data_IF_936525063670
#
_entry.id   IF_936525063670
#
_cell.length_a   1.000
_cell.length_b   1.000
_cell.length_c   1.000
_cell.angle_alpha   90.00
_cell.angle_beta   90.00
_cell.angle_gamma   90.00
#
_symmetry.space_group_name_H-M   'P 1'
#
loop_
_entity.id
_entity.type
_entity.pdbx_description
1 polymer ?
#
# COMPACT_ATOMS: atom_id res chain seq x y z
N UNK A 1 6.10 -2.87 -28.92
CA UNK A 1 6.60 -1.26 -29.11
C UNK A 1 5.23 -0.87 -28.25
N UNK A 2 5.88 0.15 -27.70
CA UNK A 2 5.07 1.10 -26.83
C UNK A 2 4.97 2.48 -27.49
N UNK A 3 3.42 1.99 -28.43
CA UNK A 3 3.30 3.30 -29.40
C UNK A 3 2.18 4.53 -27.99
N UNK A 4 2.60 5.41 -28.15
CA UNK A 4 1.14 6.42 -27.74
C UNK A 4 1.39 6.87 -26.28
N UNK A 5 1.98 7.41 -25.66
CA UNK A 5 2.08 8.50 -24.57
C UNK A 5 1.91 9.78 -25.16
N UNK A 6 0.55 10.10 -25.30
CA UNK A 6 0.13 11.48 -25.98
C UNK A 6 0.14 12.12 -24.91
N UNK A 7 0.19 13.88 -25.62
CA UNK A 7 -0.27 15.01 -24.48
C UNK A 7 -1.56 14.83 -24.03
N UNK A 8 -2.38 14.67 -24.76
CA UNK A 8 -4.09 14.32 -24.82
C UNK A 8 -4.43 13.11 -23.74
N UNK A 9 -3.57 12.38 -23.57
CA UNK A 9 -3.56 11.27 -22.55
C UNK A 9 -3.18 11.59 -21.02
N UNK A 10 -2.40 13.02 -20.86
CA UNK A 10 -1.81 13.88 -19.70
C UNK A 10 -3.17 14.17 -19.51
N UNK A 11 -3.90 15.35 -20.45
CA UNK A 11 -4.97 16.61 -20.32
C UNK A 11 -5.53 15.74 -19.75
N UNK A 12 -6.21 14.44 -20.39
CA UNK A 12 -7.55 13.23 -19.93
C UNK A 12 -7.40 13.05 -18.73
N UNK A 13 -6.20 12.86 -18.02
CA UNK A 13 -5.88 12.46 -16.76
C UNK A 13 -5.86 10.67 -16.92
N UNK A 14 -5.77 10.32 -17.91
CA UNK A 14 -5.39 8.30 -18.25
C UNK A 14 -3.74 8.45 -17.17
N UNK A 15 -3.92 7.79 -16.65
CA UNK A 15 -3.00 7.38 -16.09
C UNK A 15 -1.66 6.47 -16.43
N UNK A 16 -0.37 7.32 -16.75
CA UNK A 16 0.78 6.53 -18.11
C UNK A 16 1.07 4.96 -17.26
N UNK A 17 0.70 4.54 -16.05
CA UNK A 17 0.63 3.08 -15.58
C UNK A 17 -0.55 2.41 -15.73
N UNK A 18 -1.43 2.92 -16.23
CA UNK A 18 -3.13 2.39 -16.50
C UNK A 18 -3.05 1.05 -17.44
N UNK A 19 -1.81 1.19 -18.33
CA UNK A 19 -1.11 0.38 -18.99
C UNK A 19 -0.52 -0.91 -18.49
N UNK A 20 0.10 -0.97 -17.34
CA UNK A 20 0.38 -2.02 -16.32
C UNK A 20 -0.16 -2.79 -15.66
N UNK A 21 -0.97 -3.56 -16.20
CA UNK A 21 -2.09 -4.50 -16.09
C UNK A 21 -1.15 -5.73 -15.49
N UNK A 22 -0.07 -5.98 -15.56
CA UNK A 22 0.81 -7.26 -15.32
C UNK A 22 2.33 -6.76 -15.44
N UNK A 23 3.85 -7.15 -14.85
CA UNK A 23 5.01 -7.16 -15.01
C UNK A 23 5.65 -8.11 -16.37
N UNK A 24 5.03 -9.23 -16.40
CA UNK A 24 5.82 -10.12 -17.63
C UNK A 24 5.18 -10.02 -18.59
N UNK A 25 6.48 -10.69 -19.68
CA UNK A 25 5.66 -10.90 -21.26
C UNK A 25 5.65 -12.21 -21.22
N UNK A 26 4.55 -12.89 -20.65
CA UNK A 26 3.82 -14.39 -21.17
C UNK A 26 3.68 -14.15 -22.43
N UNK A 27 4.44 -15.27 -23.50
CA UNK A 27 4.51 -15.93 -24.66
C UNK A 27 3.32 -16.84 -24.66
N UNK A 28 3.23 -16.86 -23.29
CA UNK A 28 1.95 -18.47 -23.36
C UNK A 28 0.54 -18.30 -23.35
N UNK A 29 -0.38 -18.88 -23.94
CA UNK A 29 -1.62 -19.07 -24.17
C UNK A 29 -2.31 -18.35 -22.80
N UNK A 30 -3.26 -17.26 -23.64
CA UNK A 30 -4.20 -16.31 -22.97
C UNK A 30 -5.14 -16.65 -21.86
N UNK A 31 -5.33 -18.10 -22.05
CA UNK A 31 -6.86 -18.85 -21.57
C UNK A 31 -6.50 -19.02 -20.28
N UNK A 32 -5.47 -18.75 -19.31
CA UNK A 32 -5.14 -19.34 -17.78
C UNK A 32 -5.16 -17.68 -17.50
N UNK A 33 -4.77 -16.59 -18.15
CA UNK A 33 -4.91 -15.25 -17.10
C UNK A 33 -6.41 -14.83 -16.49
N UNK A 34 -5.42 -14.57 -15.32
CA UNK A 34 -7.17 -14.01 -14.47
C UNK A 34 -7.84 -12.69 -14.94
N UNK A 35 -8.82 -12.41 -14.54
CA UNK A 35 -9.36 -11.25 -14.65
C UNK A 35 -9.27 -10.35 -13.92
N UNK A 36 -9.20 -9.29 -13.99
CA UNK A 36 -8.96 -8.07 -12.57
C UNK A 36 -10.16 -8.44 -11.56
N UNK A 37 -11.08 -8.08 -12.33
CA UNK A 37 -12.93 -8.09 -11.75
C UNK A 37 -12.91 -9.49 -10.87
N UNK A 38 -12.28 -10.64 -11.32
CA UNK A 38 -12.11 -11.84 -10.70
C UNK A 38 -11.57 -12.06 -9.31
N UNK A 39 -10.43 -11.44 -9.38
CA UNK A 39 -9.19 -10.97 -7.98
C UNK A 39 -10.21 -10.08 -7.65
N UNK A 40 -11.00 -9.08 -7.25
CA UNK A 40 -11.30 -8.14 -7.01
C UNK A 40 -10.45 -7.03 -7.06
N UNK A 41 -9.31 -6.77 -7.77
CA UNK A 41 -8.55 -5.75 -8.15
C UNK A 41 -8.69 -4.70 -9.09
N UNK A 42 -9.62 -4.69 -9.83
CA UNK A 42 -10.01 -3.67 -10.05
C UNK A 42 -10.64 -2.57 -9.76
N UNK A 43 -11.01 -2.82 -8.29
CA UNK A 43 -11.43 -1.89 -7.21
C UNK A 43 -10.21 -0.84 -7.04
N UNK A 44 -8.79 -1.97 -6.65
CA UNK A 44 -7.73 -1.35 -6.52
C UNK A 44 -6.97 -0.05 -7.37
N UNK A 45 -7.65 -1.00 -8.71
CA UNK A 45 -7.20 -0.12 -9.92
C UNK A 45 -7.88 1.15 -9.83
N UNK A 46 -9.51 0.65 -9.60
CA UNK A 46 -10.66 2.56 -9.56
C UNK A 46 -10.04 3.12 -8.55
N UNK A 47 -9.33 3.10 -7.36
CA UNK A 47 -8.98 3.89 -6.22
C UNK A 47 -7.82 4.30 -6.90
N UNK A 48 -6.71 3.88 -7.31
CA UNK A 48 -5.19 4.14 -7.95
C UNK A 48 -5.73 5.35 -8.64
N UNK A 49 -6.63 5.07 -9.82
CA UNK A 49 -6.68 6.14 -10.75
C UNK A 49 -7.29 7.23 -9.79
N UNK A 50 -8.09 7.19 -8.71
CA UNK A 50 -8.51 8.82 -8.30
C UNK A 50 -7.18 9.13 -7.42
N UNK A 51 -6.63 8.23 -6.83
CA UNK A 51 -4.99 8.93 -6.22
C UNK A 51 -3.77 9.55 -7.19
N UNK A 52 -4.21 9.07 -8.11
CA UNK A 52 -3.64 9.68 -9.46
C UNK A 52 -3.82 10.77 -9.88
N UNK A 53 -5.16 11.03 -10.16
CA UNK A 53 -5.86 12.51 -10.43
C UNK A 53 -5.99 13.62 -9.08
N UNK A 54 -5.46 13.06 -8.46
CA UNK A 54 -5.41 14.16 -6.77
C UNK A 54 -4.22 14.44 -7.03
N UNK A 55 -3.11 13.55 -7.27
CA UNK A 55 -1.62 13.76 -7.80
C UNK A 55 -1.57 14.66 -9.01
N UNK A 56 -1.95 14.60 -10.21
CA UNK A 56 -1.98 15.08 -11.04
C UNK A 56 -2.79 16.35 -11.09
N UNK A 57 -3.56 16.88 -10.17
CA UNK A 57 -4.11 18.02 -10.01
C UNK A 57 -3.14 19.44 -9.24
N UNK A 58 -1.98 18.50 -8.93
CA UNK A 58 -0.93 19.31 -8.41
C UNK A 58 -0.96 20.81 -8.15
N UNK A 59 -2.13 20.80 -7.00
CA UNK A 59 -2.87 22.23 -6.57
C UNK A 59 -1.91 23.00 -5.34
N UNK A 60 -2.15 23.92 -5.10
CA UNK A 60 -1.69 25.11 -4.20
C UNK A 60 -2.93 25.69 -3.96
N UNK A 61 -3.93 25.99 -2.70
CA UNK A 61 -4.65 27.18 -2.89
C UNK A 61 -4.58 28.18 -1.88
N UNK A 62 -3.34 28.55 -1.48
CA UNK A 62 -2.53 29.66 -1.34
C UNK A 62 -1.91 30.24 -2.49
N UNK A 63 -2.36 30.96 -3.07
CA UNK A 63 -1.58 31.71 -4.18
C UNK A 63 -0.18 32.24 -3.72
N UNK A 64 -0.07 32.76 -2.72
CA UNK A 64 1.22 33.30 -2.09
C UNK A 64 2.41 32.38 -1.96
N UNK A 65 1.73 31.09 -1.73
CA UNK A 65 2.49 30.12 -1.36
C UNK A 65 3.43 29.92 -2.20
N UNK A 66 4.99 29.86 -1.71
CA UNK A 66 6.35 29.10 -2.87
C UNK A 66 6.07 27.49 -3.36
N UNK A 67 5.51 26.98 -4.35
CA UNK A 67 5.27 25.82 -5.07
C UNK A 67 5.91 24.86 -4.79
N UNK A 68 7.55 24.95 -4.02
CA UNK A 68 8.64 24.11 -4.33
C UNK A 68 8.99 23.37 -2.55
N UNK A 69 7.70 24.26 -1.63
CA UNK A 69 7.44 24.44 -0.13
C UNK A 69 5.90 24.25 0.14
N UNK A 70 5.04 23.91 -1.07
CA UNK A 70 3.54 24.00 -0.89
C UNK A 70 3.71 22.34 0.04
N UNK A 71 2.77 22.69 0.80
CA UNK A 71 2.36 21.74 1.88
C UNK A 71 1.35 20.81 1.05
N UNK A 72 -0.08 20.99 0.25
CA UNK A 72 -1.04 20.50 -0.92
C UNK A 72 0.26 20.04 -1.84
N UNK A 73 0.83 20.24 -2.65
CA UNK A 73 1.91 19.84 -3.72
C UNK A 73 2.28 18.55 -2.92
N UNK A 74 2.88 18.44 -2.07
CA UNK A 74 3.97 17.36 -1.08
C UNK A 74 2.68 16.13 -0.83
N UNK A 75 1.36 16.71 -0.67
CA UNK A 75 0.29 15.56 -0.37
C UNK A 75 -0.40 15.02 -2.10
N UNK A 76 0.05 15.25 -2.79
CA UNK A 76 -0.32 15.93 -3.85
C UNK A 76 0.83 14.11 -4.81
N UNK A 77 2.04 14.75 -4.43
CA UNK A 77 2.92 13.53 -4.42
C UNK A 77 3.03 12.18 -3.98
N UNK A 78 2.59 12.27 -2.53
CA UNK A 78 2.44 11.38 -1.90
C UNK A 78 1.54 10.30 -2.35
N UNK A 79 0.10 11.13 -2.98
CA UNK A 79 -1.12 9.92 -3.14
C UNK A 79 -0.40 9.55 -4.61
N UNK A 80 0.34 10.23 -5.80
CA UNK A 80 1.06 9.64 -7.02
C UNK A 80 1.54 8.19 -6.30
N UNK A 81 2.79 8.72 -5.70
CA UNK A 81 3.31 7.37 -4.95
C UNK A 81 2.70 6.39 -4.10
N UNK A 82 1.62 6.26 -3.38
CA UNK A 82 0.93 5.74 -3.30
C UNK A 82 0.24 4.98 -4.63
N UNK A 83 -0.78 5.86 -5.63
CA UNK A 83 -1.45 4.92 -6.80
C UNK A 83 -0.14 3.71 -7.39
N UNK A 84 1.14 4.65 -7.69
CA UNK A 84 2.30 3.83 -8.28
C UNK A 84 2.46 2.21 -7.61
N UNK A 85 2.89 2.91 -6.67
CA UNK A 85 3.00 1.06 -5.88
C UNK A 85 1.96 0.38 -5.73
N UNK A 86 0.44 0.46 -5.55
CA UNK A 86 -0.24 -0.07 -5.34
C UNK A 86 -0.44 -0.87 -6.48
N UNK A 87 -0.60 0.34 -7.60
CA UNK A 87 -0.75 -0.06 -8.87
C UNK A 87 0.70 -1.64 -9.08
N UNK A 88 1.78 -1.34 -8.83
CA UNK A 88 3.24 -2.18 -9.25
C UNK A 88 2.70 -3.34 -8.20
N UNK A 89 1.97 -3.20 -6.91
CA UNK A 89 1.89 -4.30 -6.23
C UNK A 89 0.67 -5.54 -6.73
N UNK A 90 -0.44 -4.55 -7.56
CA UNK A 90 -2.08 -5.22 -7.94
C UNK A 90 -1.31 -5.75 -9.24
N UNK A 91 0.09 -5.61 -10.06
CA UNK A 91 0.76 -6.21 -11.27
C UNK A 91 1.34 -7.03 -10.88
N UNK A 92 2.13 -7.15 -9.88
CA UNK A 92 2.89 -8.64 -9.07
C UNK A 92 1.79 -9.44 -8.95
N UNK A 93 0.87 -8.83 -7.80
CA UNK A 93 -0.13 -10.46 -7.78
C UNK A 93 -1.18 -10.85 -8.91
N UNK A 94 -1.35 -9.90 -9.76
CA UNK A 94 -2.39 -10.69 -11.02
C UNK A 94 -0.82 -11.63 -11.87
N UNK A 95 0.06 -11.24 -11.71
CA UNK A 95 1.06 -12.39 -12.39
C UNK A 95 1.37 -13.28 -11.54
N UNK A 96 1.18 -13.19 -10.37
CA UNK A 96 1.86 -14.83 -9.01
C UNK A 96 0.15 -15.43 -9.32
N UNK A 97 -0.78 -14.75 -9.28
CA UNK A 97 -1.72 -15.59 -9.60
C UNK A 97 -1.85 -16.50 -10.93
N UNK A 98 -1.54 -15.43 -11.95
CA UNK A 98 -1.63 -16.65 -13.49
C UNK A 98 -0.19 -17.35 -13.05
N UNK A 99 0.83 -17.03 -12.68
CA UNK A 99 1.92 -18.48 -12.28
C UNK A 99 1.05 -19.68 -11.94
N UNK A 100 0.61 -19.22 -10.64
CA UNK A 100 -0.24 -20.31 -10.03
C UNK A 100 -1.09 -21.35 -10.77
N UNK A 101 -1.77 -20.31 -11.77
CA UNK A 101 -2.84 -20.86 -13.11
C UNK A 101 -2.15 -21.70 -13.64
N UNK A 102 -0.90 -21.20 -14.52
CA UNK A 102 -0.57 -21.51 -15.96
C UNK A 102 0.33 -23.26 -15.18
N UNK A 103 0.85 -23.24 -13.74
CA UNK A 103 1.73 -24.12 -12.64
C UNK A 103 0.45 -25.09 -12.90
N UNK A 104 -0.68 -24.92 -12.23
CA UNK A 104 -2.11 -25.89 -11.84
C UNK A 104 -2.27 -26.76 -13.11
N UNK A 105 -2.35 -25.49 -14.50
CA UNK A 105 -2.95 -26.26 -15.62
C UNK A 105 -1.53 -27.23 -16.37
N UNK A 106 -0.66 -27.53 -15.91
CA UNK A 106 0.78 -27.61 -16.78
C UNK A 106 1.52 -27.23 -18.00
N UNK A 107 1.38 -25.75 -18.04
CA UNK A 107 1.47 -24.93 -19.38
C UNK A 107 2.82 -24.47 -18.71
N UNK A 108 3.04 -24.46 -17.48
CA UNK A 108 4.28 -23.72 -17.12
C UNK A 108 5.19 -24.65 -16.02
N UNK A 109 6.69 -24.94 -16.30
CA UNK A 109 7.25 -25.78 -15.38
C UNK A 109 7.10 -25.77 -13.73
N UNK A 110 6.92 -26.49 -13.13
CA UNK A 110 6.54 -26.20 -11.28
C UNK A 110 7.74 -25.50 -10.89
N UNK A 111 8.88 -25.29 -11.36
CA UNK A 111 10.13 -24.11 -11.00
C UNK A 111 9.74 -22.62 -10.71
N UNK A 112 8.62 -22.35 -12.17
CA UNK A 112 8.08 -21.38 -11.98
C UNK A 112 7.12 -20.56 -10.40
N UNK A 113 7.44 -21.68 -9.50
CA UNK A 113 6.63 -21.19 -8.64
C UNK A 113 7.43 -20.50 -7.66
N UNK A 114 8.83 -20.55 -7.74
CA UNK A 114 9.70 -19.54 -7.38
C UNK A 114 9.76 -17.94 -7.53
N UNK A 115 9.16 -17.71 -8.49
CA UNK A 115 8.93 -16.42 -9.40
C UNK A 115 7.40 -16.43 -9.01
N UNK A 116 6.31 -16.96 -8.74
CA UNK A 116 5.53 -16.74 -8.68
C UNK A 116 5.41 -16.02 -6.81
N UNK A 117 5.91 -16.98 -6.05
CA UNK A 117 6.47 -16.39 -4.83
C UNK A 117 7.51 -15.00 -4.83
N UNK A 118 8.40 -14.61 -5.22
CA UNK A 118 8.74 -13.67 -5.63
C UNK A 118 8.20 -12.11 -5.84
N UNK A 119 6.71 -12.37 -6.83
CA UNK A 119 6.07 -11.58 -7.04
C UNK A 119 5.13 -11.45 -6.05
N UNK A 120 4.48 -12.36 -4.99
CA UNK A 120 3.85 -12.42 -3.95
C UNK A 120 4.26 -11.54 -2.97
N UNK A 121 5.75 -11.52 -2.95
CA UNK A 121 6.29 -11.13 -1.53
C UNK A 121 6.45 -9.62 -2.31
N UNK A 122 6.63 -9.70 -3.41
CA UNK A 122 6.83 -8.00 -4.08
C UNK A 122 5.64 -7.54 -3.69
N UNK A 123 4.42 -7.87 -3.40
CA UNK A 123 3.18 -7.30 -3.67
C UNK A 123 2.91 -7.15 -2.30
N UNK A 124 3.16 -7.87 -0.96
CA UNK A 124 3.18 -7.78 0.33
C UNK A 124 4.27 -6.39 0.58
N UNK A 125 5.42 -6.20 -0.20
CA UNK A 125 6.19 -5.05 0.25
C UNK A 125 5.66 -3.98 -0.35
N UNK A 126 4.96 -3.78 -0.92
CA UNK A 126 3.95 -2.60 -1.92
C UNK A 126 2.88 -2.58 -0.69
N UNK A 127 2.24 -3.10 -0.23
CA UNK A 127 1.23 -3.47 0.71
C UNK A 127 1.61 -2.73 1.98
N UNK A 128 2.61 -3.37 2.55
CA UNK A 128 3.34 -2.57 3.95
C UNK A 128 4.00 -1.16 3.46
N UNK A 129 4.53 -1.22 2.17
CA UNK A 129 4.81 0.64 2.29
C UNK A 129 3.96 1.82 2.16
N UNK A 130 3.17 1.12 1.38
CA UNK A 130 1.78 2.01 1.17
C UNK A 130 1.01 2.33 2.96
N UNK A 131 0.61 1.36 3.04
CA UNK A 131 0.00 1.46 4.42
C UNK A 131 1.10 2.16 5.40
N UNK A 132 2.11 2.30 5.18
CA UNK A 132 3.22 3.77 6.30
C UNK A 132 2.43 4.86 5.53
N UNK A 133 2.71 5.03 4.40
CA UNK A 133 2.57 6.10 3.48
C UNK A 133 0.81 6.92 3.39
N UNK A 134 0.11 6.34 4.09
CA UNK A 134 -1.34 6.22 4.36
C UNK A 134 -1.05 7.52 5.64
N UNK A 135 -0.55 6.78 6.45
CA UNK A 135 -0.15 7.24 8.02
C UNK A 135 0.47 8.64 8.04
N UNK A 136 1.84 8.99 6.95
CA UNK A 136 1.93 10.29 6.34
C UNK A 136 1.09 11.16 5.64
N UNK A 137 0.42 10.49 4.66
CA UNK A 137 -0.68 11.40 4.09
C UNK A 137 -1.69 12.38 4.67
N UNK A 138 -2.41 11.44 5.78
CA UNK A 138 -3.43 11.92 6.60
C UNK A 138 -2.87 12.94 7.70
N UNK A 139 -1.41 12.46 8.11
CA UNK A 139 -0.62 13.65 8.64
C UNK A 139 -0.30 15.23 7.79
N UNK A 140 0.15 14.62 6.74
CA UNK A 140 0.24 16.25 5.73
C UNK A 140 -0.34 16.86 5.42
N UNK A 141 -1.65 16.43 5.07
CA UNK A 141 -3.42 16.32 4.85
C UNK A 141 -3.57 17.86 5.99
N UNK A 142 -3.73 17.33 7.59
CA UNK A 142 -3.77 17.83 8.52
C UNK A 142 -3.29 18.84 9.02
N UNK A 143 -1.82 18.93 8.60
CA UNK A 143 -0.63 20.02 8.64
C UNK A 143 -0.82 21.19 7.77
N UNK A 144 -1.82 20.78 6.75
CA UNK A 144 -2.07 22.29 6.15
C UNK A 144 -2.78 23.63 6.58
N UNK A 145 -2.99 23.04 7.94
CA UNK A 145 -3.34 23.81 8.62
C UNK A 145 -2.58 24.28 10.21
N UNK A 146 -2.25 25.45 10.36
CA UNK A 146 -1.68 26.07 10.93
C UNK A 146 -1.65 25.36 12.16
N UNK A 147 -2.95 25.42 13.04
CA UNK A 147 -3.22 24.75 14.29
C UNK A 147 -2.89 23.45 14.38
N UNK A 148 -2.48 22.46 13.35
CA UNK A 148 -2.27 21.24 13.42
C UNK A 148 -0.80 21.17 13.20
N UNK A 149 -0.69 22.14 12.81
CA UNK A 149 1.10 22.10 13.28
C UNK A 149 1.72 22.75 14.23
N UNK A 150 0.53 23.27 14.94
CA UNK A 150 1.41 23.97 16.57
C UNK A 150 1.00 22.70 17.28
N UNK A 151 -0.57 21.88 17.08
CA UNK A 151 -0.54 20.81 18.02
C UNK A 151 0.50 19.62 17.81
N UNK A 152 1.20 19.61 16.71
CA UNK A 152 2.11 18.10 16.38
C UNK A 152 2.92 18.80 17.10
N UNK A 153 4.05 19.81 17.06
CA UNK A 153 5.08 19.88 17.93
C UNK A 153 4.69 20.25 19.49
N UNK A 154 3.84 20.11 19.75
CA UNK A 154 4.13 19.40 21.55
C UNK A 154 3.74 18.26 21.71
N UNK A 155 4.02 17.37 20.61
CA UNK A 155 4.19 15.80 21.14
C UNK A 155 4.85 15.75 20.53
N UNK A 156 6.03 14.92 21.73
CA UNK A 156 8.05 14.43 20.95
C UNK A 156 7.57 13.75 19.90
N UNK A 157 7.12 12.47 19.44
CA UNK A 157 7.39 11.77 18.60
C UNK A 157 6.79 12.53 17.38
N UNK A 158 5.56 13.49 17.32
CA UNK A 158 5.47 14.26 15.92
C UNK A 158 5.79 15.66 15.45
N UNK A 159 6.57 15.60 16.87
CA UNK A 159 7.63 17.29 17.04
C UNK A 159 8.32 17.59 15.27
N UNK A 160 8.91 16.48 15.12
CA UNK A 160 9.50 16.44 13.55
C UNK A 160 8.60 17.00 12.16
N UNK A 161 6.94 17.01 12.56
CA UNK A 161 5.76 17.57 11.59
C UNK A 161 5.64 18.57 12.25
N UNK A 162 5.97 19.29 13.22
CA UNK A 162 5.92 20.76 13.72
C UNK A 162 5.74 21.55 12.51
N UNK A 163 5.77 23.33 13.45
CA UNK A 163 6.07 24.55 12.11
C UNK A 163 7.35 24.37 11.65
N UNK A 164 8.59 23.43 12.13
CA UNK A 164 10.02 23.73 11.53
C UNK A 164 9.92 22.86 10.17
N UNK A 165 8.92 21.76 10.17
CA UNK A 165 8.84 20.99 8.99
C UNK A 165 8.96 21.62 7.69
N UNK A 166 9.85 21.84 6.87
CA UNK A 166 9.47 22.34 5.66
C UNK A 166 9.45 21.17 4.40
N UNK A 167 8.26 21.15 3.59
CA UNK A 167 7.91 20.48 2.50
C UNK A 167 8.92 20.38 1.46
N UNK A 168 9.18 18.55 0.74
CA UNK A 168 10.15 18.68 0.31
C UNK A 168 11.69 19.09 0.30
N UNK A 169 12.01 19.43 1.26
CA UNK A 169 13.32 19.53 1.88
C UNK A 169 13.35 19.14 3.63
N UNK A 170 12.79 18.44 3.91
CA UNK A 170 13.08 17.90 4.94
C UNK A 170 13.69 16.39 5.00
N UNK A 171 14.49 15.52 5.18
CA UNK A 171 15.15 14.27 5.13
C UNK A 171 15.15 14.20 6.32
N UNK A 172 14.58 14.75 7.84
CA UNK A 172 14.39 13.96 8.81
C UNK A 172 13.84 12.25 8.76
N UNK A 173 14.37 11.49 8.97
CA UNK A 173 14.21 10.18 9.30
C UNK A 173 12.64 10.60 9.98
N UNK A 174 12.79 10.93 11.27
CA UNK A 174 11.74 11.01 12.29
C UNK A 174 10.66 11.63 12.32
N UNK A 175 10.31 12.52 11.07
CA UNK A 175 9.26 12.80 10.12
C UNK A 175 8.86 11.87 9.27
N UNK A 176 9.15 10.77 9.25
CA UNK A 176 8.65 9.56 8.67
C UNK A 176 7.54 8.81 9.36
N UNK A 177 6.41 8.87 9.57
CA UNK A 177 5.72 7.48 10.56
C UNK A 177 5.12 6.46 9.98
N UNK A 178 5.72 5.67 10.88
CA UNK A 178 5.29 4.17 10.62
C UNK A 178 3.75 3.98 11.33
N UNK A 179 2.92 3.40 10.16
CA UNK A 179 1.68 3.26 10.45
C UNK A 179 1.72 1.66 11.94
N UNK A 180 0.89 2.24 13.24
CA UNK A 180 0.59 1.55 14.13
C UNK A 180 -0.12 1.68 14.85
N UNK A 181 -0.49 0.87 16.11
CA UNK A 181 -2.12 1.51 16.98
C UNK A 181 -1.43 2.48 17.86
N UNK A 182 -0.02 2.69 17.75
CA UNK A 182 0.50 3.57 18.65
C UNK A 182 0.54 5.37 17.94
N UNK A 183 1.03 4.79 17.04
CA UNK A 183 0.99 6.47 15.68
C UNK A 183 -0.54 6.79 15.43
N UNK A 184 -1.70 6.11 15.49
CA UNK A 184 -2.79 6.50 14.88
C UNK A 184 -3.55 7.04 16.43
N UNK A 185 -2.91 6.68 17.54
CA UNK A 185 -3.44 6.84 19.06
C UNK A 185 -2.88 8.15 19.38
N UNK A 186 -1.82 8.39 18.48
CA UNK A 186 -1.19 9.98 19.17
C UNK A 186 -1.57 10.76 18.16
N UNK A 187 -1.75 10.01 16.60
CA UNK A 187 -2.48 11.54 15.40
C UNK A 187 -3.99 12.01 16.53
N UNK A 188 -5.22 10.75 16.82
CA UNK A 188 -6.45 10.71 17.20
C UNK A 188 -6.29 11.91 18.13
N UNK A 189 -5.29 11.90 18.89
CA UNK A 189 -4.95 12.96 20.10
C UNK A 189 -4.99 14.56 19.77
N UNK A 190 -4.43 14.69 18.73
CA UNK A 190 -3.63 15.75 18.35
C UNK A 190 -4.60 16.58 17.07
N UNK A 191 -4.84 15.76 16.22
CA UNK A 191 -5.61 15.85 15.07
C UNK A 191 -7.20 16.81 15.63
N UNK A 192 -7.85 17.56 14.59
CA UNK A 192 -9.59 17.90 14.88
C UNK A 192 -10.19 16.90 14.44
N UNK A 193 -11.08 16.32 15.34
CA UNK A 193 -11.93 15.01 14.94
C UNK A 193 -12.89 15.64 13.99
N UNK A 194 -13.69 16.94 13.86
CA UNK A 194 -14.61 17.41 13.09
C UNK A 194 -13.94 16.68 11.73
N UNK A 195 -12.40 16.70 11.48
CA UNK A 195 -11.73 16.77 10.02
C UNK A 195 -11.55 15.43 10.04
N UNK A 196 -10.89 14.51 10.96
CA UNK A 196 -9.94 13.82 10.55
C UNK A 196 -10.49 12.13 11.53
N UNK A 197 -11.84 12.33 11.81
CA UNK A 197 -11.85 10.86 12.42
C UNK A 197 -12.07 9.62 11.58
N UNK A 198 -12.50 10.25 10.26
CA UNK A 198 -13.00 9.64 8.86
C UNK A 198 -11.58 8.45 8.59
N UNK A 199 -10.50 9.47 8.33
CA UNK A 199 -9.24 8.76 8.43
C UNK A 199 -8.75 8.18 9.40
N UNK A 200 -8.84 8.77 10.51
CA UNK A 200 -8.37 8.04 11.67
C UNK A 200 -8.72 6.83 12.06
N UNK A 201 -9.92 6.65 11.73
CA UNK A 201 -11.09 4.95 11.82
C UNK A 201 -10.50 3.70 10.49
N UNK A 202 -10.33 4.41 9.78
CA UNK A 202 -10.01 3.76 8.49
C UNK A 202 -8.25 3.40 8.62
N UNK A 203 -7.62 4.13 9.13
CA UNK A 203 -6.22 3.97 10.01
C UNK A 203 -6.41 2.70 10.92
N UNK A 204 -6.96 3.17 11.98
CA UNK A 204 -7.68 1.98 13.17
C UNK A 204 -7.48 1.09 12.63
N UNK A 205 -9.23 0.69 11.76
CA UNK A 205 -8.77 -0.22 11.03
C UNK A 205 -8.43 -1.09 10.50
N UNK A 206 -7.59 -0.62 9.66
CA UNK A 206 -6.67 -1.09 8.97
C UNK A 206 -5.24 -1.68 9.69
N UNK A 207 -5.04 -1.35 10.73
CA UNK A 207 -3.94 -1.37 12.04
C UNK A 207 -4.57 -3.25 12.26
N UNK A 208 -5.33 -2.78 13.01
CA UNK A 208 -6.28 -3.91 13.19
C UNK A 208 -6.63 -5.24 12.80
N UNK A 209 -6.69 -5.26 10.95
CA UNK A 209 -7.07 -6.14 10.55
C UNK A 209 -5.97 -6.81 10.13
N UNK A 210 -6.66 -8.22 10.44
CA UNK A 210 -5.79 -9.83 9.57
C UNK A 210 -5.24 -9.89 8.78
N UNK A 211 -5.55 -8.59 7.83
CA UNK A 211 -4.63 -8.56 5.89
C UNK A 211 -3.85 -7.88 6.18
N UNK A 212 -3.56 -6.78 7.44
CA UNK A 212 -2.59 -6.16 7.59
C UNK A 212 -1.57 -6.49 8.40
N UNK A 213 -2.05 -7.36 9.53
CA UNK A 213 -1.12 -7.94 10.43
C UNK A 213 -0.19 -9.56 9.79
N UNK A 214 -1.01 -9.80 8.48
CA UNK A 214 -0.36 -10.87 8.05
C UNK A 214 0.20 -10.19 7.05
N UNK A 215 0.47 -9.50 6.52
CA UNK A 215 1.06 -8.25 5.76
C UNK A 215 2.52 -8.21 6.06
N UNK A 216 2.44 -7.47 6.94
CA UNK A 216 3.39 -6.87 8.43
C UNK A 216 4.36 -8.02 8.54
N UNK A 217 3.76 -9.20 9.12
CA UNK A 217 4.23 -10.69 9.50
C UNK A 217 5.17 -10.96 8.23
N UNK A 218 4.33 -11.40 7.41
CA UNK A 218 5.32 -11.88 5.90
C UNK A 218 6.51 -11.19 5.54
N UNK A 219 6.10 -9.92 5.54
CA UNK A 219 7.66 -8.85 5.16
C UNK A 219 8.67 -8.66 6.32
N UNK A 220 8.48 -9.07 8.19
CA UNK A 220 8.77 -9.22 9.16
C UNK A 220 9.89 -10.61 8.90
N UNK A 221 9.61 -11.37 8.42
CA UNK A 221 10.14 -12.84 8.34
C UNK A 221 10.73 -12.50 6.90
N UNK A 222 10.39 -12.12 5.69
CA UNK A 222 10.89 -12.09 4.50
C UNK A 222 12.50 -11.61 4.34
N UNK A 223 12.30 -10.38 5.17
CA UNK A 223 13.41 -9.60 5.16
C UNK A 223 14.60 -9.13 6.63
N UNK A 224 13.41 -9.03 7.27
CA UNK A 224 14.11 -8.76 9.06
C UNK A 224 14.95 -10.13 9.75
N UNK A 225 13.96 -11.15 9.99
CA UNK A 225 14.10 -11.87 11.01
C UNK A 225 15.00 -13.45 10.77
N UNK A 226 14.00 -13.74 9.00
CA UNK A 226 14.36 -15.06 8.68
C UNK A 226 13.64 -15.54 7.54
N UNK A 227 13.70 -16.06 6.57
CA UNK A 227 12.63 -16.49 5.59
C UNK A 227 12.29 -18.21 5.99
N UNK A 228 10.95 -17.91 6.25
CA UNK A 228 10.86 -19.65 6.02
C UNK A 228 11.20 -20.36 4.00
N UNK A 229 11.54 -20.82 3.35
CA UNK A 229 11.78 -21.46 2.60
C UNK A 229 10.51 -21.90 2.00
N UNK A 230 10.46 -21.47 0.62
CA UNK A 230 9.30 -21.84 -0.40
C UNK A 230 9.59 -23.41 -0.43
N UNK A 231 8.43 -23.42 -0.75
CA UNK A 231 7.78 -25.38 -0.97
C UNK A 231 8.71 -26.38 -1.92
N UNK A 232 9.85 -25.61 -2.48
CA UNK A 232 10.61 -25.90 -3.92
C UNK A 232 12.07 -25.70 -3.21
N UNK A 233 12.14 -25.27 -2.07
CA UNK A 233 14.18 -24.59 -1.94
C UNK A 233 13.96 -25.97 -0.42
N UNK A 234 14.98 -26.15 0.06
CA UNK A 234 15.53 -27.07 0.81
C UNK A 234 16.00 -25.77 1.94
N UNK A 235 14.86 -25.37 3.35
CA UNK A 235 15.47 -24.61 4.48
C UNK A 235 15.01 -25.01 5.74
N UNK A 236 15.71 -24.33 6.53
CA UNK A 236 15.81 -24.44 7.90
C UNK A 236 14.78 -23.48 8.46
N UNK A 237 13.94 -23.70 9.40
CA UNK A 237 13.01 -23.20 10.32
C UNK A 237 12.90 -23.51 11.43
N UNK A 238 11.61 -23.40 12.27
CA UNK A 238 11.64 -23.85 13.45
C UNK A 238 10.41 -25.64 13.18
N UNK A 239 10.52 -25.82 12.34
CA UNK A 239 9.67 -27.00 12.22
C UNK A 239 10.26 -27.92 10.69
N UNK A 240 11.19 -27.12 10.41
CA UNK A 240 12.22 -28.02 8.98
C UNK A 240 12.93 -28.19 9.35
N UNK A 241 13.92 -28.89 8.89
CA UNK A 241 15.16 -29.36 8.82
C UNK A 241 15.66 -30.42 9.37
N UNK A 242 16.56 -30.89 9.62
CA UNK A 242 17.16 -32.49 9.83
C UNK A 242 16.81 -33.17 11.42
N UNK A 243 16.46 -31.91 12.30
CA UNK A 243 16.05 -31.91 13.70
C UNK A 243 14.61 -31.90 14.18
N UNK A 244 14.27 -31.97 14.63
CA UNK A 244 12.73 -31.95 15.58
C UNK A 244 12.61 -32.23 16.79
N UNK A 245 12.33 -31.16 17.65
CA UNK A 245 12.03 -31.16 19.14
C UNK A 245 10.65 -32.04 19.20
N UNK A 246 10.93 -33.23 20.79
CA UNK A 246 9.89 -34.22 20.73
C UNK A 246 9.38 -33.72 21.95
N UNK A 247 8.01 -33.70 22.02
CA UNK A 247 6.98 -33.40 23.23
C UNK A 247 6.62 -34.87 23.65
N UNK A 248 6.33 -34.71 25.05
CA UNK A 248 5.57 -35.68 25.82
C UNK A 248 4.03 -35.49 25.44
N UNK A 249 3.19 -36.30 25.92
CA UNK A 249 1.80 -36.10 25.81
C UNK A 249 0.80 -34.90 26.47
N UNK A 250 1.89 -34.31 27.78
CA UNK A 250 1.59 -33.18 27.79
C UNK A 250 2.02 -31.85 27.05
N UNK A 251 2.85 -31.67 25.92
CA UNK A 251 3.27 -30.80 25.46
C UNK A 251 4.50 -30.10 25.67
N UNK A 252 5.04 -30.88 26.80
CA UNK A 252 6.31 -30.48 27.20
C UNK A 252 7.74 -31.19 26.44
N UNK A 253 8.33 -30.40 26.47
CA UNK A 253 9.66 -30.72 25.39
C UNK A 253 10.58 -31.33 26.27
N UNK A 254 11.05 -32.33 25.62
CA UNK A 254 11.43 -33.71 26.23
C UNK A 254 12.84 -34.01 25.75
N UNK A 255 13.07 -33.67 24.52
CA UNK A 255 14.44 -34.23 23.53
C UNK A 255 14.02 -33.80 22.17
N UNK A 256 15.29 -33.95 21.57
CA UNK A 256 15.09 -33.99 19.53
C UNK A 256 15.47 -34.92 19.17
N UNK A 257 14.65 -35.25 18.06
CA UNK A 257 15.02 -36.59 17.51
C UNK A 257 16.12 -35.93 16.15
N UNK A 258 17.18 -36.62 16.07
CA UNK A 258 17.75 -35.78 14.38
C UNK A 258 17.88 -36.96 13.70
N UNK A 259 17.70 -37.02 12.18
CA UNK A 259 17.45 -37.50 11.33
C UNK A 259 18.43 -37.25 9.92
N UNK A 260 18.86 -38.22 8.93
CA UNK A 260 19.54 -38.18 7.96
C UNK A 260 19.06 -37.67 6.88
N UNK A 261 18.15 -36.99 6.89
CA UNK A 261 17.33 -36.44 5.69
C UNK A 261 16.47 -35.27 6.16
N UNK A 262 16.55 -33.87 5.95
CA UNK A 262 15.79 -32.57 6.43
C UNK A 262 14.35 -32.90 6.03
N UNK A 263 13.42 -32.51 7.05
CA UNK A 263 11.90 -32.18 6.67
C UNK A 263 12.57 -30.66 6.06
N UNK A 264 11.64 -31.08 4.47
CA UNK A 264 11.48 -29.90 3.45
C UNK A 264 9.54 -29.08 4.17
N UNK A 265 9.59 -28.21 3.74
CA UNK A 265 8.30 -28.00 3.14
C UNK A 265 7.49 -28.54 1.99
N UNK A 266 6.62 -29.08 2.00
CA UNK A 266 6.26 -29.48 0.89
C UNK A 266 4.99 -28.78 -0.06
N UNK A 267 5.03 -28.89 -0.94
CA UNK A 267 3.57 -28.19 -1.84
C UNK A 267 1.97 -28.30 -0.83
N UNK A 268 2.10 -29.48 -0.17
CA UNK A 268 0.62 -29.51 0.37
C UNK A 268 0.87 -28.87 1.92
N UNK A 269 2.07 -27.57 2.21
CA UNK A 269 1.83 -26.74 3.26
C UNK A 269 1.53 -25.36 2.79
N UNK A 270 1.04 -25.48 1.52
CA UNK A 270 0.57 -24.15 1.22
C UNK A 270 1.34 -22.62 0.96
N UNK A 271 2.15 -22.42 1.42
CA UNK A 271 3.08 -21.21 1.75
C UNK A 271 2.83 -20.43 0.74
N UNK A 272 2.99 -20.62 -0.23
CA UNK A 272 2.80 -20.00 -1.66
C UNK A 272 1.69 -19.46 -2.12
N UNK A 273 0.46 -20.37 -1.84
CA UNK A 273 -0.40 -20.05 -2.44
C UNK A 273 -1.07 -19.07 -0.76
N UNK A 274 -0.91 -19.31 0.25
CA UNK A 274 -1.38 -18.13 1.31
C UNK A 274 -0.80 -16.88 1.26
N UNK A 275 0.62 -17.08 0.74
CA UNK A 275 1.26 -15.64 0.30
C UNK A 275 0.53 -14.81 -0.60
N UNK A 276 0.28 -15.43 -1.31
CA UNK A 276 -0.35 -15.03 -3.00
C UNK A 276 -1.95 -14.43 -2.19
N UNK A 277 -2.70 -14.84 -1.76
CA UNK A 277 -3.61 -14.85 -0.77
C UNK A 277 -3.64 -13.72 -0.07
N UNK A 278 -2.74 -13.24 0.84
CA UNK A 278 -2.16 -12.45 1.43
C UNK A 278 -2.17 -11.06 0.98
N UNK A 279 -1.23 -11.40 -0.21
CA UNK A 279 -0.90 -10.27 -1.07
C UNK A 279 -2.08 -9.72 -2.16
N UNK A 280 -3.15 -10.12 -2.26
CA UNK A 280 -4.42 -9.89 -2.75
C UNK A 280 -5.58 -8.95 -1.84
N UNK A 281 -5.87 -10.00 -0.65
CA UNK A 281 -6.07 -9.22 0.31
C UNK A 281 -5.90 -7.63 1.41
N UNK A 282 -4.20 -8.02 0.87
CA UNK A 282 -3.99 -6.85 1.51
C UNK A 282 -3.93 -5.42 0.75
N UNK A 283 -3.83 -5.98 -0.51
CA UNK A 283 -4.15 -4.81 -1.84
C UNK A 283 -5.41 -3.79 -1.47
N UNK A 284 -6.23 -5.17 -1.77
CA UNK A 284 -7.63 -4.64 -1.54
C UNK A 284 -7.77 -3.41 -0.14
N UNK A 285 -7.44 -4.41 0.65
CA UNK A 285 -7.65 -3.58 1.75
C UNK A 285 -7.08 -2.18 2.36
N UNK A 286 -6.00 -1.82 1.68
CA UNK A 286 -4.82 -0.98 1.71
C UNK A 286 -5.62 -0.19 0.24
N UNK A 287 -6.25 -0.43 -0.35
CA UNK A 287 -7.07 0.18 -1.16
C UNK A 287 -8.29 1.03 -0.96
N UNK A 288 -9.14 0.16 -0.31
CA UNK A 288 -10.38 0.57 0.46
C UNK A 288 -10.10 1.75 2.01
N UNK A 289 -8.93 1.65 2.38
CA UNK A 289 -8.44 2.50 3.52
C UNK A 289 -8.05 4.11 2.90
N UNK A 290 -7.47 3.74 1.59
CA UNK A 290 -6.63 4.88 0.53
C UNK A 290 -7.74 5.75 0.34
N UNK A 291 -9.06 4.58 0.03
CA UNK A 291 -10.18 5.60 -1.06
C UNK A 291 -11.13 6.65 0.24
N UNK A 292 -11.46 5.91 1.50
CA UNK A 292 -11.77 6.70 2.31
C UNK A 292 -11.28 8.05 2.85
N UNK A 293 -9.63 8.03 3.05
CA UNK A 293 -8.75 8.75 3.13
C UNK A 293 -8.96 9.99 1.85
N UNK A 294 -8.77 9.40 0.57
CA UNK A 294 -9.13 10.45 -0.42
C UNK A 294 -10.12 11.56 -0.21
N UNK A 295 -11.49 10.58 0.06
CA UNK A 295 -12.23 10.83 0.09
C UNK A 295 -12.92 12.07 0.94
N UNK A 296 -12.31 11.74 2.08
CA UNK A 296 -12.30 12.34 3.34
C UNK A 296 -11.40 13.86 3.00
N UNK A 297 -10.01 13.85 2.56
CA UNK A 297 -9.43 14.49 2.26
C UNK A 297 -10.18 15.93 0.83
N UNK A 298 -10.75 15.46 -0.11
CA UNK A 298 -11.35 16.32 -1.54
C UNK A 298 -12.61 16.65 -0.74
N UNK A 299 -13.60 16.20 0.08
CA UNK A 299 -15.02 16.18 0.17
C UNK A 299 -15.06 17.07 1.53
N UNK A 300 -14.68 16.92 2.98
CA UNK A 300 -14.15 17.52 3.87
C UNK A 300 -13.31 18.89 4.07
N UNK A 301 -12.05 18.03 4.06
CA UNK A 301 -10.63 18.52 4.76
C UNK A 301 -10.15 19.92 3.78
N UNK A 302 -10.08 19.74 2.51
CA UNK A 302 -9.90 20.73 1.68
C UNK A 302 -10.33 22.07 1.63
N UNK A 303 -12.09 21.54 1.79
CA UNK A 303 -12.89 22.12 0.93
C UNK A 303 -13.11 23.47 2.60
N UNK A 304 -13.04 22.61 3.71
CA UNK A 304 -13.83 23.28 5.08
C UNK A 304 -12.07 24.36 5.40
N UNK A 305 -10.85 23.79 5.16
CA UNK A 305 -9.71 24.89 5.33
C UNK A 305 -9.13 25.34 4.55
N UNK A 306 -9.88 25.80 3.11
CA UNK A 306 -9.74 26.96 2.14
C UNK A 306 -10.53 27.29 1.29
N UNK A 307 -11.73 28.09 2.01
CA UNK A 307 -13.17 28.80 1.48
C UNK A 307 -13.72 27.49 0.06
N UNK A 308 -13.95 26.55 0.59
CA UNK A 308 -14.78 25.36 -0.50
C UNK A 308 -13.82 25.37 -1.64
N UNK A 309 -12.68 25.48 -1.61
CA UNK A 309 -11.75 24.65 -2.71
C UNK A 309 -12.22 22.75 -3.08
N UNK A 310 -12.22 23.36 -4.09
CA UNK A 310 -12.76 21.64 -4.67
C UNK A 310 -11.32 21.13 -5.38
N UNK A 311 -11.81 19.98 -5.97
CA UNK A 311 -10.77 18.84 -6.59
C UNK A 311 -11.57 17.83 -7.39
N UNK A 312 -12.01 17.80 -8.75
CA UNK A 312 -12.13 16.98 -9.41
C UNK A 312 -11.60 15.64 -9.41
N UNK A 313 -11.55 14.60 -9.31
CA UNK A 313 -11.03 13.02 -9.20
C UNK A 313 -11.62 11.86 -9.51
N UNK A 314 -13.25 12.43 -9.40
CA UNK A 314 -14.08 11.38 -10.17
C UNK A 314 -14.74 11.37 -11.32
N UNK A 315 -14.41 12.43 -12.09
CA UNK A 315 -14.60 12.53 -13.49
C UNK A 315 -13.89 11.97 -14.39
N UNK A 316 -13.95 10.64 -14.49
CA UNK A 316 -13.27 9.72 -15.88
C UNK A 316 -12.35 10.63 -17.09
N UNK A 317 -12.88 11.51 -17.30
CA UNK A 317 -12.69 12.28 -18.34
C UNK A 317 -12.02 14.09 -18.35
N UNK A 318 -11.48 14.40 -17.12
CA UNK A 318 -11.40 15.64 -16.72
C UNK A 318 -10.36 15.93 -15.59
N UNK A 319 -9.23 16.32 -15.35
CA UNK A 319 -8.86 16.81 -14.62
C UNK A 319 -9.14 18.33 -14.13
N UNK A 320 -9.31 18.96 -12.91
CA UNK A 320 -9.84 20.11 -12.78
C UNK A 320 -10.19 20.50 -11.15
N UNK A 321 -9.35 21.84 -10.91
CA UNK A 321 -9.38 22.27 -9.76
C UNK A 321 -10.25 23.27 -9.99
N UNK A 322 -11.69 23.74 -8.80
CA UNK A 322 -12.72 24.86 -8.63
C UNK A 322 -12.48 25.33 -7.47
N UNK A 323 -12.75 26.41 -6.95
CA UNK A 323 -12.74 27.90 -5.70
C UNK A 323 -14.21 27.64 -6.36
N UNK A 324 -15.35 27.38 -5.34
CA UNK A 324 -16.36 27.62 -5.10
C UNK A 324 -16.40 29.03 -4.91
N UNK A 325 -17.16 30.20 -5.62
CA UNK A 325 -17.55 31.85 -5.31
C UNK A 325 -18.57 31.36 -4.31
N UNK A 326 -18.49 32.06 -3.50
CA UNK A 326 -19.93 32.58 -2.49
C UNK A 326 -20.66 33.42 -3.38
N UNK A 327 -22.08 33.09 -3.55
CA UNK A 327 -22.93 33.74 -4.03
C UNK A 327 -23.13 34.82 -2.89
N UNK A 328 -22.45 36.23 -2.83
CA UNK A 328 -22.88 36.92 -1.84
C UNK A 328 -24.23 37.13 -1.65
#
# INVERSE_FOLDING_TARGET
MLDGYSDEDDARGVAAWSRLMHIGAHEGDTSTRPGLAELGVDEVHRVCVRAWKYSRNDFEPDTFAELRRSQWRETCALAGSMAESLMLGSAAYVEAVWHQRAIGADTEPAGMALAQRYLADGAIDNVVSVGHRLANFVVRVARTSPTAQAALDRVEKLRPLGPIYVPFATDDPSAWLSLNGATVTRLRNVLDPKLHTAPLDALDSLVASSEWVVAVGNRAENFHRWRKEHEYVTGVDAESGNARDIYDATNQHIGRAVGGHGRRHKISDGLTARTTDAAGEGLRRIAQTLDIILTNTVDLVLPTQHDGFTVEIDDPNRIGTRRRTRST
#
